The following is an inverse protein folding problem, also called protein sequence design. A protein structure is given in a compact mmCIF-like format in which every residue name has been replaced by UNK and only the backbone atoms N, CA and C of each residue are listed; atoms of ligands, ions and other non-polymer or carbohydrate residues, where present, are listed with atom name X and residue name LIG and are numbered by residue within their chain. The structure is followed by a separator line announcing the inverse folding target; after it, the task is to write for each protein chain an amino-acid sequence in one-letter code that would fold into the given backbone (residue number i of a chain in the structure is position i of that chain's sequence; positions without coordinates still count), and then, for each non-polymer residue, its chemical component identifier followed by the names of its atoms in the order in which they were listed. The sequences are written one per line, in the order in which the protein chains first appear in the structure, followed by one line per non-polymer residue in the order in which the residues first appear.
data_IF_522303669348
#
_entry.id   IF_522303669348
#
_cell.length_a   1.000
_cell.length_b   1.000
_cell.length_c   1.000
_cell.angle_alpha   90.00
_cell.angle_beta   90.00
_cell.angle_gamma   90.00
#
_symmetry.space_group_name_H-M   'P 1'
#
loop_
_entity.id
_entity.type
_entity.pdbx_description
1 polymer ?
#
# COMPACT_ATOMS: atom_id res chain seq x y z
N UNK A 1 -18.54 -9.23 -1.88
CA UNK A 1 -17.89 -8.37 -2.89
C UNK A 1 -16.91 -7.92 -1.86
N UNK A 2 -17.65 -6.95 -1.32
CA UNK A 2 -16.42 -5.82 -0.33
C UNK A 2 -15.36 -6.24 0.61
N UNK A 3 -15.73 -7.77 1.39
CA UNK A 3 -14.93 -8.62 1.90
C UNK A 3 -13.70 -8.71 1.14
N UNK A 4 -14.24 -9.21 0.07
CA UNK A 4 -12.96 -9.48 -1.02
C UNK A 4 -12.08 -8.53 -1.45
N UNK A 5 -12.41 -7.61 -1.65
CA UNK A 5 -12.12 -6.54 -2.61
C UNK A 5 -10.63 -6.10 -1.14
N UNK A 6 -11.11 -5.94 -0.14
CA UNK A 6 -10.56 -5.42 1.50
C UNK A 6 -9.62 -6.49 1.40
N UNK A 7 -9.67 -7.90 1.27
CA UNK A 7 -8.12 -8.89 1.73
C UNK A 7 -7.05 -8.41 0.11
N UNK A 8 -7.72 -8.36 -0.75
CA UNK A 8 -6.90 -8.14 -2.01
C UNK A 8 -6.38 -7.30 -2.08
N UNK A 9 -7.12 -5.69 -1.69
CA UNK A 9 -6.52 -4.81 -1.13
C UNK A 9 -4.62 -5.21 0.10
N UNK A 10 -5.28 -5.63 1.01
CA UNK A 10 -4.43 -6.16 2.35
C UNK A 10 -3.01 -6.72 1.39
N UNK A 11 -3.60 -7.96 0.71
CA UNK A 11 -2.75 -8.50 0.22
C UNK A 11 -1.56 -8.01 -0.81
N UNK A 12 -2.28 -7.11 -2.17
CA UNK A 12 -1.42 -6.34 -2.44
C UNK A 12 -0.36 -5.48 -1.86
N UNK A 13 -0.72 -4.66 -1.11
CA UNK A 13 -0.37 -3.67 -0.13
C UNK A 13 0.85 -4.49 1.23
N UNK A 14 0.55 -5.81 1.01
CA UNK A 14 1.94 -7.15 2.10
C UNK A 14 2.59 -6.96 0.58
N UNK A 15 2.46 -7.68 -0.66
CA UNK A 15 3.37 -7.47 -1.69
C UNK A 15 3.92 -6.32 -2.29
N UNK A 16 3.61 -5.23 -1.96
CA UNK A 16 4.19 -4.20 -2.44
C UNK A 16 5.25 -3.67 -1.40
N UNK A 17 4.92 -3.74 0.18
CA UNK A 17 5.94 -3.65 1.43
C UNK A 17 7.60 -4.81 0.55
N UNK A 18 6.91 -5.83 0.28
CA UNK A 18 8.14 -7.04 0.15
C UNK A 18 8.81 -6.93 -1.12
N UNK A 19 7.93 -6.40 -2.43
CA UNK A 19 8.54 -5.73 -3.33
C UNK A 19 9.31 -4.37 -3.46
N UNK A 20 9.35 -3.51 -2.35
CA UNK A 20 10.11 -2.13 -2.03
C UNK A 20 10.94 -2.66 -1.32
N UNK A 21 11.05 -3.89 -0.61
CA UNK A 21 12.45 -4.28 0.14
C UNK A 21 13.44 -4.85 -0.73
N UNK A 22 12.73 -5.90 -1.87
CA UNK A 22 13.05 -6.51 -2.66
C UNK A 22 14.39 -5.23 -3.73
N UNK A 23 13.39 -4.03 -3.91
CA UNK A 23 14.12 -2.46 -4.70
C UNK A 23 15.30 -1.93 -3.77
N UNK A 24 15.22 -2.25 -2.79
CA UNK A 24 16.52 -1.73 -1.87
C UNK A 24 17.64 -2.39 -1.67
N UNK A 25 17.19 -4.00 -1.55
CA UNK A 25 18.65 -4.92 -1.96
C UNK A 25 19.06 -4.91 -3.17
N UNK A 26 17.94 -4.72 -3.85
CA UNK A 26 18.56 -4.94 -5.58
C UNK A 26 19.34 -3.32 -6.15
N UNK A 27 18.78 -2.48 -5.35
CA UNK A 27 19.89 -1.05 -5.64
C UNK A 27 21.20 -1.30 -4.56
N UNK A 28 21.41 -2.18 -3.39
CA UNK A 28 22.53 -1.99 -2.99
C UNK A 28 23.25 -3.54 -3.33
N UNK A 29 22.95 -4.50 -4.05
CA UNK A 29 23.58 -5.61 -4.60
C UNK A 29 24.49 -4.58 -6.20
N UNK A 30 23.32 -3.58 -7.13
CA UNK A 30 23.94 -3.02 -7.65
C UNK A 30 24.88 -2.31 -7.97
N UNK A 31 25.17 -1.63 -6.64
CA UNK A 31 26.18 -0.44 -5.75
C UNK A 31 27.20 -1.45 -5.30
N UNK A 32 27.24 -2.97 -5.03
CA UNK A 32 28.75 -3.71 -4.64
C UNK A 32 28.69 -4.73 -5.87
N UNK A 33 28.22 -4.38 -6.96
CA UNK A 33 28.23 -5.46 -8.33
C UNK A 33 27.83 -6.70 -8.27
N UNK A 34 26.93 -6.96 -7.31
CA UNK A 34 26.21 -8.39 -6.78
C UNK A 34 25.62 -8.60 -8.33
N UNK A 35 24.02 -7.55 -8.59
CA UNK A 35 23.67 -7.54 -9.69
C UNK A 35 23.52 -6.28 -10.21
N UNK A 36 23.12 -6.56 -11.58
CA UNK A 36 22.71 -5.39 -12.36
C UNK A 36 21.28 -4.51 -12.13
N UNK A 37 21.78 -2.47 -12.20
CA UNK A 37 21.11 -1.57 -11.96
C UNK A 37 19.98 -1.75 -12.75
N UNK A 38 19.65 -2.56 -14.25
CA UNK A 38 18.58 -2.58 -14.87
C UNK A 38 17.80 -3.62 -14.10
N UNK A 39 18.15 -4.69 -13.39
CA UNK A 39 17.31 -5.36 -12.88
C UNK A 39 16.08 -4.31 -12.10
N UNK A 40 16.99 -3.69 -10.50
CA UNK A 40 16.71 -2.97 -9.94
C UNK A 40 15.79 -1.32 -10.69
N UNK A 41 15.91 -1.16 -11.80
CA UNK A 41 15.19 -0.65 -12.40
C UNK A 41 13.70 -1.27 -13.58
N UNK A 42 13.95 -2.38 -13.60
CA UNK A 42 12.90 -2.83 -14.27
C UNK A 42 12.29 -3.60 -13.45
N UNK A 43 12.19 -4.12 -12.13
CA UNK A 43 11.86 -4.50 -10.95
C UNK A 43 11.07 -3.11 -10.45
N UNK A 44 11.82 -1.94 -10.15
CA UNK A 44 10.92 -0.44 -9.61
C UNK A 44 9.60 -0.26 -10.91
N UNK A 45 10.05 0.03 -11.80
CA UNK A 45 9.05 0.18 -13.29
C UNK A 45 7.87 -0.73 -12.96
N UNK A 46 7.78 -2.48 -12.76
CA UNK A 46 6.74 -3.20 -12.52
C UNK A 46 6.00 -2.68 -10.43
N UNK A 47 6.67 -2.68 -10.36
CA UNK A 47 6.31 -2.24 -8.54
C UNK A 47 5.03 -1.12 -9.02
N UNK A 48 5.74 -0.48 -9.66
CA UNK A 48 3.71 0.59 -10.20
C UNK A 48 2.85 0.06 -10.11
N UNK A 49 2.75 -0.97 -10.70
CA UNK A 49 1.50 -1.85 -10.87
C UNK A 49 0.52 -2.08 -10.19
N UNK A 50 1.02 -2.53 -8.77
CA UNK A 50 -0.02 -3.37 -7.08
C UNK A 50 -0.02 -1.69 -6.82
N UNK A 51 0.72 -0.71 -7.16
CA UNK A 51 0.88 0.86 -6.38
C UNK A 51 -0.29 1.58 -7.03
N UNK A 52 -0.58 1.32 -8.45
CA UNK A 52 -1.77 1.85 -9.17
C UNK A 52 -2.74 1.27 -8.64
N UNK A 53 -2.75 -0.54 -8.31
CA UNK A 53 -4.10 -0.75 -8.63
C UNK A 53 -4.74 -0.41 -7.00
N UNK A 54 -3.96 -0.40 -5.92
CA UNK A 54 -3.79 -0.26 -4.50
C UNK A 54 -5.07 1.30 -4.27
N UNK A 55 -5.12 2.06 -4.64
CA UNK A 55 -6.30 2.99 -4.71
C UNK A 55 -7.47 3.08 -5.17
N UNK A 56 -7.67 1.85 -6.77
CA UNK A 56 -8.91 1.65 -6.79
C UNK A 56 -9.29 0.62 -6.39
N UNK A 57 -8.59 -0.15 -5.57
CA UNK A 57 -9.33 -1.55 -4.53
C UNK A 57 -9.50 -0.71 -3.29
N UNK A 58 -9.09 0.39 -3.08
CA UNK A 58 -9.34 1.37 -1.75
C UNK A 58 -10.55 1.39 -1.83
N UNK A 59 -10.65 2.31 -2.73
CA UNK A 59 -12.32 2.63 -3.31
C UNK A 59 -13.56 2.04 -3.20
N UNK A 60 -13.20 0.95 -4.31
CA UNK A 60 -14.10 -0.36 -4.49
C UNK A 60 -14.44 -1.25 -3.32
N UNK A 61 -13.25 -1.26 -2.14
CA UNK A 61 -13.32 -2.14 -1.03
C UNK A 61 -13.91 -1.17 0.59
N UNK A 62 -14.36 -0.15 -0.11
CA UNK A 62 -14.38 0.67 0.74
C UNK A 62 -13.84 1.33 2.33
N UNK A 63 -12.42 0.85 2.43
CA UNK A 63 -11.26 0.72 3.53
C UNK A 63 -11.67 2.24 4.39
N UNK A 64 -12.21 3.40 3.90
CA UNK A 64 -12.53 4.43 4.52
C UNK A 64 -11.56 5.45 4.24
N UNK A 65 -11.65 6.80 4.40
CA UNK A 65 -11.08 7.95 3.95
C UNK A 65 -9.54 7.59 4.58
N UNK A 66 -8.81 7.28 5.72
CA UNK A 66 -7.74 6.72 6.01
C UNK A 66 -7.10 6.04 5.01
N UNK A 67 -7.63 4.60 4.44
CA UNK A 67 -6.95 3.91 3.34
C UNK A 67 -6.85 4.23 2.30
N UNK A 68 -7.66 5.00 1.35
CA UNK A 68 -7.85 5.80 0.38
C UNK A 68 -6.70 6.24 0.19
N UNK A 69 -6.36 7.67 1.87
CA UNK A 69 -5.63 8.73 1.44
C UNK A 69 -3.88 8.17 1.87
N UNK A 70 -3.58 6.80 2.16
CA UNK A 70 -2.47 6.12 2.36
C UNK A 70 -2.32 5.64 0.73
N UNK A 71 -3.07 5.01 0.22
CA UNK A 71 -3.00 4.90 -0.98
C UNK A 71 -2.57 5.68 -1.69
N UNK A 72 -3.22 7.13 -1.69
CA UNK A 72 -2.97 8.15 -2.75
C UNK A 72 -1.47 8.79 -2.70
N UNK A 73 -1.55 8.95 -1.03
CA UNK A 73 0.11 9.04 -0.46
C UNK A 73 1.25 7.90 -1.01
N UNK A 74 1.13 6.59 -0.98
CA UNK A 74 2.13 6.26 -1.58
C UNK A 74 2.27 5.94 -3.09
N UNK A 75 1.18 6.28 -4.01
CA UNK A 75 1.27 6.55 -5.00
C UNK A 75 1.94 7.52 -6.05
N UNK A 76 1.25 8.83 -4.73
CA UNK A 76 2.60 10.10 -5.05
C UNK A 76 3.86 9.89 -4.29
N UNK A 77 3.85 9.19 -3.39
CA UNK A 77 5.69 8.96 -3.13
C UNK A 77 6.27 8.33 -4.57
N UNK A 78 5.31 7.29 -4.89
CA UNK A 78 5.96 6.70 -5.76
C UNK A 78 6.35 7.08 -6.87
N UNK A 79 6.14 8.38 -7.29
CA UNK A 79 6.27 9.34 -8.56
C UNK A 79 7.46 10.08 -8.39
N UNK A 80 7.33 10.38 -6.85
CA UNK A 80 8.99 11.45 -6.69
C UNK A 80 10.07 10.37 -6.83
N UNK A 81 9.76 8.84 -6.11
CA UNK A 81 11.09 8.13 -6.17
C UNK A 81 11.24 7.82 -7.59
N UNK A 82 10.30 7.91 -8.56
CA UNK A 82 10.85 7.63 -9.85
C UNK A 82 11.26 8.70 -10.81
N UNK A 83 10.62 10.29 -10.23
CA UNK A 83 11.46 11.52 -10.33
C UNK A 83 13.28 11.11 -10.17
N UNK A 84 13.22 11.23 -8.75
CA UNK A 84 14.77 11.44 -7.97
C UNK A 84 16.01 11.36 -8.68
N UNK A 85 16.07 10.28 -8.96
CA UNK A 85 17.25 10.10 -9.72
C UNK A 85 17.48 10.58 -11.10
N UNK A 86 16.43 11.07 -11.58
CA UNK A 86 16.90 11.75 -13.10
C UNK A 86 17.57 13.46 -12.19
N UNK A 87 17.89 13.80 -11.12
CA UNK A 87 17.99 14.65 -10.84
C UNK A 87 19.54 14.54 -10.67
N UNK A 88 20.07 13.34 -10.77
CA UNK A 88 21.43 12.86 -10.03
C UNK A 88 22.96 13.86 -10.53
N UNK A 89 22.40 14.32 -11.98
CA UNK A 89 23.63 14.97 -12.64
C UNK A 89 23.70 16.58 -11.98
N UNK A 90 22.73 17.24 -12.05
CA UNK A 90 22.04 18.50 -11.76
C UNK A 90 21.92 18.59 -10.03
N UNK A 91 21.40 18.11 -9.68
CA UNK A 91 20.94 18.19 -8.06
C UNK A 91 21.65 16.76 -7.10
N UNK A 92 22.36 17.07 -7.26
CA UNK A 92 22.96 15.12 -6.65
C UNK A 92 22.32 15.10 -4.76
N UNK A 93 22.35 16.10 -4.22
CA UNK A 93 22.08 16.22 -2.77
C UNK A 93 20.57 16.33 -2.70
N UNK A 94 19.43 16.44 -3.51
CA UNK A 94 18.16 16.36 -3.73
C UNK A 94 17.90 14.74 -4.37
N UNK A 95 18.43 14.32 -5.84
CA UNK A 95 18.31 12.85 -6.09
C UNK A 95 18.96 11.96 -4.77
N UNK A 96 19.77 12.25 -3.56
CA UNK A 96 19.85 11.59 -3.00
C UNK A 96 18.68 11.15 -1.73
N UNK A 97 17.56 12.19 -1.65
CA UNK A 97 16.34 11.89 -1.23
C UNK A 97 15.69 10.70 -1.57
N UNK A 98 16.08 10.14 -2.58
CA UNK A 98 15.34 8.75 -3.35
C UNK A 98 15.65 7.46 -2.48
N UNK A 99 16.81 7.37 -1.44
CA UNK A 99 16.94 6.30 -0.59
C UNK A 99 15.89 6.89 1.06
N UNK A 100 15.53 7.53 1.14
CA UNK A 100 15.04 8.11 1.97
C UNK A 100 12.98 8.01 2.14
N UNK A 101 13.11 8.58 -0.13
CA UNK A 101 11.80 7.92 0.04
C UNK A 101 11.62 6.70 -0.18
N UNK A 102 12.53 6.32 -0.51
CA UNK A 102 12.39 4.30 -0.19
C UNK A 102 11.80 4.10 1.28
N UNK A 103 12.39 4.60 1.95
CA UNK A 103 12.04 4.20 3.39
C UNK A 103 10.48 4.55 3.85
N UNK A 104 10.40 5.77 3.27
CA UNK A 104 8.99 6.07 3.56
C UNK A 104 7.57 5.42 2.86
N UNK A 105 7.98 4.95 1.08
CA UNK A 105 7.39 4.12 0.55
C UNK A 105 7.23 2.79 1.66
N UNK A 106 8.14 1.92 2.06
CA UNK A 106 7.59 1.11 3.28
C UNK A 106 7.40 1.42 4.15
N UNK A 107 7.04 2.32 5.17
CA UNK A 107 6.10 2.83 5.74
C UNK A 107 4.76 3.14 5.39
N UNK A 108 5.23 3.46 4.56
CA UNK A 108 3.51 4.19 3.97
C UNK A 108 2.60 2.89 2.85
N UNK A 109 3.49 2.09 2.75
CA UNK A 109 2.77 0.76 2.40
C UNK A 109 2.32 -0.08 3.49
N UNK A 110 3.35 -0.52 4.48
CA UNK A 110 2.99 -1.36 5.78
C UNK A 110 1.71 -0.21 6.49
N UNK A 111 1.62 0.71 6.63
CA UNK A 111 0.58 1.58 7.09
C UNK A 111 -0.75 0.97 6.34
N UNK A 112 -0.44 1.49 4.84
CA UNK A 112 -1.82 0.96 3.86
C UNK A 112 -2.31 -0.46 4.57
N UNK A 113 -1.68 -1.87 4.32
CA UNK A 113 -1.36 -3.12 5.02
C UNK A 113 -2.65 -3.42 6.04
N UNK A 114 -1.90 -2.27 6.81
CA UNK A 114 -2.62 -2.44 8.25
C UNK A 114 -3.98 -1.56 8.29
N UNK A 115 -4.04 -0.44 7.52
CA UNK A 115 -5.42 -0.29 7.70
C UNK A 115 -6.61 -1.34 6.98
N UNK A 116 -5.88 -1.76 5.96
CA UNK A 116 -7.16 -2.87 5.60
C UNK A 116 -7.25 -4.17 6.37
N UNK A 117 -6.45 -4.40 7.45
CA UNK A 117 -6.65 -5.26 8.19
C UNK A 117 -7.81 -4.96 9.18
N UNK A 118 -7.33 -3.54 9.47
CA UNK A 118 -8.55 -3.02 10.68
C UNK A 118 -10.29 -2.91 9.98
N UNK A 119 -10.03 -2.38 8.71
CA UNK A 119 -11.24 -2.76 8.12
C UNK A 119 -11.82 -3.77 8.10
N UNK A 120 -11.02 -4.74 7.89
CA UNK A 120 -11.36 -6.27 7.84
C UNK A 120 -12.27 -6.57 9.08
N UNK A 121 -11.13 -6.32 10.01
CA UNK A 121 -11.65 -6.58 11.23
C UNK A 121 -12.61 -6.31 11.58
N UNK A 122 -13.14 -4.79 11.62
CA UNK A 122 -14.19 -4.22 12.17
C UNK A 122 -15.48 -4.86 11.67
N UNK A 123 -15.70 -5.19 10.21
CA UNK A 123 -16.48 -5.56 9.61
C UNK A 123 -16.89 -6.88 10.01
N UNK A 124 -16.09 -8.02 10.33
CA UNK A 124 -16.34 -9.04 11.40
C UNK A 124 -16.91 -9.03 12.48
N UNK A 125 -16.95 -8.22 12.78
CA UNK A 125 -17.62 -7.65 14.80
C UNK A 125 -18.72 -6.82 14.68
N UNK A 126 -19.12 -6.81 13.55
CA UNK A 126 -20.80 -6.52 13.10
C UNK A 126 -21.52 -7.71 13.21
N UNK A 127 -22.07 -8.68 13.79
CA UNK A 127 -23.10 -9.30 13.79
C UNK A 127 -24.36 -8.91 13.78
N UNK A 128 -25.07 -8.88 12.85
CA UNK A 128 -26.83 -8.31 12.97
C UNK A 128 -27.22 -8.47 14.41
N UNK A 129 -27.33 -7.86 15.24
CA UNK A 129 -28.08 -7.63 16.08
C UNK A 129 -29.99 -7.21 15.60
N UNK A 130 -30.12 -8.70 15.40
CA UNK A 130 -31.58 -8.92 14.87
C UNK A 130 -31.81 -10.29 15.57
N UNK A 131 -32.38 -10.18 16.65
CA UNK A 131 -33.36 -11.14 17.48
C UNK A 131 -33.55 -9.87 18.73
N UNK A 132 -34.43 -9.78 19.26
CA UNK A 132 -36.25 -10.27 19.31
C UNK A 132 -36.97 -8.98 19.67
N UNK A 133 -38.02 -8.94 18.70
CA UNK A 133 -39.22 -8.53 19.01
C UNK A 133 -39.93 -8.76 20.10
N UNK A 134 -39.45 -8.53 21.29
CA UNK A 134 -40.60 -9.09 22.51
C UNK A 134 -41.84 -8.23 22.38
N UNK A 135 -42.63 -8.98 21.62
CA UNK A 135 -43.94 -8.51 21.73
C UNK A 135 -44.90 -9.14 22.98
N UNK A 136 -44.83 -7.35 23.50
CA UNK A 136 -45.38 -7.58 24.71
C UNK A 136 -47.39 -7.46 24.42
N UNK A 137 -47.96 -8.98 23.54
CA UNK A 137 -49.27 -9.63 23.97
C UNK A 137 -49.42 -9.21 25.25
N UNK A 138 -50.60 -8.18 25.94
CA UNK A 138 -51.16 -8.80 27.23
C UNK A 138 -52.00 -7.67 26.95
N UNK A 139 -53.38 -7.67 26.62
CA UNK A 139 -53.90 -8.70 27.46
C UNK A 139 -55.18 -8.22 28.33
N UNK A 140 -56.38 -7.99 27.89
CA UNK A 140 -57.52 -8.14 28.61
C UNK A 140 -57.95 -6.22 28.65
#
# INVERSE_FOLDING_TARGET
MQMALARAHQIVAWFTVVGILLQIYLAGGGSFGAVSYDLHRAWGNLLGLPILVLPILALAGRIGRRGIGLTMLLLGLYIVQMALPSLRVGLPYIAAFHVLNATALVGVAAATGRASGAAIAARRRTPVLTTTSAGSEHGA
#
